data_IF_274953518836
#
_entry.id   IF_274953518836
#
_cell.length_a   1.000
_cell.length_b   1.000
_cell.length_c   1.000
_cell.angle_alpha   90.00
_cell.angle_beta   90.00
_cell.angle_gamma   90.00
#
_symmetry.space_group_name_H-M   'P 1'
#
loop_
_entity.id
_entity.type
_entity.pdbx_description
1 polymer ?
#
# COMPACT_ATOMS: atom_id res chain seq x y z
N UNK A 1 -7.11 10.00 -4.98
CA UNK A 1 -7.56 8.90 -4.22
C UNK A 1 -6.98 9.33 -3.47
N UNK A 2 -8.76 9.11 -2.31
CA UNK A 2 -8.34 9.61 -0.95
C UNK A 2 -8.04 8.24 0.02
N UNK A 3 -6.67 8.65 0.90
CA UNK A 3 -6.24 7.36 1.70
C UNK A 3 -5.41 8.19 2.95
N UNK A 4 -5.01 7.02 3.52
CA UNK A 4 -3.91 7.06 4.27
C UNK A 4 -3.30 6.24 4.79
N UNK A 5 -1.56 6.74 4.22
CA UNK A 5 -0.42 5.76 4.51
C UNK A 5 0.67 5.92 5.75
N UNK A 6 0.11 4.76 6.74
CA UNK A 6 1.00 4.71 7.41
C UNK A 6 2.65 4.31 6.95
N UNK A 7 3.78 4.46 7.34
CA UNK A 7 4.82 3.81 6.63
C UNK A 7 5.80 3.62 7.80
N UNK A 8 6.05 2.45 9.13
CA UNK A 8 6.63 1.80 9.61
C UNK A 8 8.05 1.99 9.49
N UNK A 9 8.93 2.82 10.05
CA UNK A 9 10.50 3.05 9.80
C UNK A 9 10.79 2.10 11.19
N UNK A 10 11.49 0.89 11.46
CA UNK A 10 11.86 -0.01 12.08
C UNK A 10 13.48 0.68 12.06
N UNK A 11 14.22 0.94 13.37
CA UNK A 11 15.53 1.06 13.57
C UNK A 11 15.84 0.07 14.20
N UNK A 12 16.55 -0.74 13.79
CA UNK A 12 16.89 -2.17 14.05
C UNK A 12 18.13 -1.52 14.61
N UNK A 13 18.57 -1.65 16.22
CA UNK A 13 20.02 -1.35 16.78
C UNK A 13 20.34 -2.97 17.10
N UNK A 14 19.55 -3.67 17.11
CA UNK A 14 20.05 -5.38 17.58
C UNK A 14 19.60 -6.52 17.00
N UNK A 15 20.24 -7.51 16.58
CA UNK A 15 19.51 -8.82 16.25
C UNK A 15 18.74 -9.70 16.49
N UNK A 16 18.53 -9.29 18.21
CA UNK A 16 17.64 -9.72 19.30
C UNK A 16 16.62 -9.41 19.27
N UNK A 17 16.36 -8.18 18.96
CA UNK A 17 14.73 -7.63 18.50
C UNK A 17 14.03 -8.25 17.78
N UNK A 18 14.60 -7.95 16.82
CA UNK A 18 14.00 -9.17 15.25
C UNK A 18 13.74 -10.30 15.24
N UNK A 19 13.93 -11.05 16.15
CA UNK A 19 13.91 -12.43 17.04
C UNK A 19 12.58 -13.02 17.76
N UNK A 20 12.16 -11.75 19.03
CA UNK A 20 11.30 -11.71 19.32
C UNK A 20 10.11 -10.94 18.98
N UNK A 21 10.11 -10.29 17.27
CA UNK A 21 9.16 -9.92 16.88
C UNK A 21 8.40 -11.18 15.47
N UNK A 22 8.96 -12.00 15.38
CA UNK A 22 9.00 -12.90 14.20
C UNK A 22 8.21 -13.95 15.07
N UNK A 23 8.15 -13.94 16.43
CA UNK A 23 7.42 -15.27 17.41
C UNK A 23 6.24 -15.05 17.81
N UNK A 24 5.47 -13.92 17.43
CA UNK A 24 4.34 -13.26 17.97
C UNK A 24 3.47 -13.10 17.25
N UNK A 25 3.14 -13.70 15.58
CA UNK A 25 2.33 -13.31 14.83
C UNK A 25 2.06 -14.81 14.42
N UNK A 26 0.87 -15.72 15.49
CA UNK A 26 0.35 -17.17 14.79
C UNK A 26 -0.93 -17.20 13.78
N UNK A 27 -0.11 -17.81 12.61
CA UNK A 27 -0.81 -18.22 11.59
C UNK A 27 -0.76 -17.36 10.25
N UNK A 28 -0.14 -18.15 8.90
CA UNK A 28 -0.84 -17.86 7.71
C UNK A 28 -0.92 -16.47 6.91
N UNK A 29 -0.16 -15.76 6.23
CA UNK A 29 -0.13 -15.06 5.12
C UNK A 29 0.31 -16.20 3.77
N UNK A 30 -0.20 -15.20 2.41
CA UNK A 30 0.57 -15.89 1.18
C UNK A 30 0.48 -14.06 0.92
N UNK A 31 2.29 -13.95 0.89
CA UNK A 31 2.20 -12.71 0.19
C UNK A 31 3.08 -12.76 -1.10
N UNK A 32 2.09 -12.81 -1.85
CA UNK A 32 2.34 -13.21 -3.38
C UNK A 32 2.09 -11.97 -3.89
N UNK A 33 3.10 -11.16 -4.84
CA UNK A 33 2.47 -10.22 -5.99
C UNK A 33 2.96 -8.70 -5.59
N UNK A 34 3.34 -8.17 -4.63
CA UNK A 34 4.34 -6.76 -4.86
C UNK A 34 5.60 -6.86 -3.82
N UNK A 35 6.21 -8.19 -4.49
CA UNK A 35 7.68 -7.89 -4.22
C UNK A 35 8.59 -8.54 -5.20
N UNK A 36 7.55 -8.81 -6.19
CA UNK A 36 8.27 -9.45 -7.39
C UNK A 36 9.03 -8.26 -8.70
N UNK A 37 8.31 -6.95 -8.38
CA UNK A 37 9.13 -5.85 -9.14
C UNK A 37 10.30 -5.17 -8.75
N UNK A 38 10.38 -4.68 -7.21
CA UNK A 38 11.84 -4.35 -7.03
C UNK A 38 12.39 -5.12 -6.89
N UNK A 39 12.65 -6.38 -6.54
CA UNK A 39 13.77 -7.55 -6.40
C UNK A 39 14.35 -7.56 -7.49
N UNK A 40 13.66 -7.20 -8.64
CA UNK A 40 14.20 -7.63 -10.35
C UNK A 40 15.09 -6.51 -10.95
N UNK A 41 15.58 -5.46 -10.11
CA UNK A 41 16.03 -4.22 -10.41
C UNK A 41 17.37 -4.28 -9.77
N UNK A 42 17.71 -5.12 -8.64
CA UNK A 42 18.72 -4.78 -8.02
C UNK A 42 19.67 -6.49 -7.94
N UNK A 43 18.95 -7.40 -8.29
CA UNK A 43 19.49 -8.79 -8.12
C UNK A 43 20.28 -9.61 -9.39
N UNK A 44 20.49 -8.30 -10.24
CA UNK A 44 21.86 -8.76 -11.45
C UNK A 44 22.97 -7.94 -10.54
N UNK A 45 24.21 -9.72 -10.24
CA UNK A 45 25.07 -9.33 -9.84
C UNK A 45 25.62 -9.23 -8.39
N UNK A 46 24.98 -10.49 -7.68
CA UNK A 46 25.49 -11.91 -7.75
C UNK A 46 24.54 -12.93 -7.11
N UNK A 47 24.34 -13.76 -8.58
CA UNK A 47 24.22 -14.97 -8.10
C UNK A 47 25.70 -15.77 -8.85
N UNK A 48 26.22 -16.26 -7.60
CA UNK A 48 27.33 -16.85 -7.70
C UNK A 48 27.18 -17.88 -9.05
N UNK A 49 27.91 -17.92 -10.45
CA UNK A 49 27.87 -18.15 -11.71
C UNK A 49 27.41 -19.82 -11.86
N UNK A 50 27.36 -20.58 -10.53
CA UNK A 50 27.33 -22.15 -10.49
C UNK A 50 26.19 -22.73 -10.61
N UNK A 51 25.14 -22.14 -10.80
CA UNK A 51 24.07 -23.09 -11.01
C UNK A 51 22.58 -23.20 -11.61
N UNK A 52 22.93 -23.95 -13.08
CA UNK A 52 21.77 -23.46 -13.97
C UNK A 52 19.96 -23.57 -14.20
N UNK A 53 19.32 -23.05 -14.20
CA UNK A 53 18.10 -23.47 -13.72
C UNK A 53 17.30 -24.66 -14.25
N UNK A 54 18.46 -25.22 -14.81
CA UNK A 54 17.89 -26.71 -15.37
C UNK A 54 18.47 -28.18 -14.85
N UNK A 55 19.25 -27.88 -13.63
CA UNK A 55 20.14 -28.47 -13.22
C UNK A 55 19.29 -29.42 -12.13
N UNK A 56 19.27 -30.13 -11.44
CA UNK A 56 18.95 -31.06 -10.70
C UNK A 56 19.74 -31.10 -8.66
N UNK A 57 20.68 -31.50 -9.76
CA UNK A 57 21.64 -31.37 -8.30
C UNK A 57 23.02 -30.50 -8.88
N UNK A 58 23.67 -29.99 -8.18
CA UNK A 58 24.68 -29.35 -8.57
C UNK A 58 26.05 -29.25 -6.90
N UNK A 59 27.35 -29.55 -7.11
CA UNK A 59 27.98 -29.44 -5.98
C UNK A 59 29.46 -29.05 -6.33
N UNK A 60 29.44 -27.89 -5.75
CA UNK A 60 31.23 -27.25 -5.75
C UNK A 60 32.38 -28.48 -4.98
N UNK A 61 33.47 -27.68 -5.85
CA UNK A 61 34.73 -28.46 -5.12
C UNK A 61 34.53 -30.16 -5.79
N UNK A 62 33.69 -30.91 -6.84
CA UNK A 62 33.02 -31.81 -6.42
C UNK A 62 33.15 -32.26 -8.18
N UNK A 63 33.50 -33.76 -8.75
CA UNK A 63 34.25 -34.03 -9.91
C UNK A 63 33.78 -35.35 -9.71
N UNK A 64 33.06 -35.99 -10.65
CA UNK A 64 33.02 -37.85 -10.87
C UNK A 64 33.84 -37.63 -12.31
N UNK A 65 34.79 -38.49 -11.75
CA UNK A 65 35.77 -39.29 -12.55
C UNK A 65 35.14 -40.64 -12.92
N UNK A 66 34.53 -41.15 -12.79
CA UNK A 66 34.39 -42.77 -13.53
C UNK A 66 33.50 -42.65 -14.51
N UNK A 67 32.73 -41.65 -14.32
CA UNK A 67 31.39 -41.61 -15.40
C UNK A 67 31.64 -40.66 -16.76
N UNK A 68 32.63 -40.04 -16.66
CA UNK A 68 33.44 -39.18 -17.69
C UNK A 68 33.44 -39.60 -19.31
N UNK A 69 32.70 -39.07 -19.77
CA UNK A 69 32.80 -39.79 -21.55
C UNK A 69 33.07 -38.77 -22.60
N UNK A 70 32.98 -37.36 -22.34
CA UNK A 70 33.33 -36.55 -23.10
C UNK A 70 34.16 -35.26 -22.62
N UNK A 71 35.36 -34.58 -22.85
CA UNK A 71 35.70 -33.66 -22.31
C UNK A 71 36.48 -32.52 -23.27
N UNK A 72 35.53 -31.66 -22.99
CA UNK A 72 36.19 -30.33 -24.09
C UNK A 72 36.36 -28.87 -23.67
N UNK A 73 36.75 -28.09 -24.41
CA UNK A 73 36.76 -26.62 -23.61
C UNK A 73 35.70 -26.05 -23.90
N UNK A 74 35.01 -25.27 -23.00
CA UNK A 74 33.43 -24.86 -23.02
C UNK A 74 34.05 -23.21 -22.55
N UNK A 75 32.84 -22.22 -22.85
CA UNK A 75 32.97 -21.01 -22.95
C UNK A 75 33.19 -20.33 -21.11
N UNK A 76 31.85 -21.24 -21.26
CA UNK A 76 31.64 -20.95 -19.08
C UNK A 76 30.46 -22.53 -19.23
N UNK A 77 30.04 -22.90 -17.37
CA UNK A 77 29.70 -23.85 -17.43
C UNK A 77 28.16 -23.22 -18.09
N UNK A 78 27.24 -22.44 -18.14
CA UNK A 78 26.49 -22.48 -18.76
C UNK A 78 26.17 -23.43 -20.28
N UNK A 79 27.77 -23.16 -20.84
CA UNK A 79 27.63 -23.38 -22.33
C UNK A 79 28.05 -25.23 -22.63
N UNK A 80 28.62 -25.49 -21.20
CA UNK A 80 28.58 -27.03 -20.88
C UNK A 80 27.56 -27.54 -20.52
N UNK A 81 26.66 -27.18 -19.80
CA UNK A 81 25.60 -27.33 -19.43
C UNK A 81 24.36 -27.53 -20.44
N UNK A 82 24.45 -26.62 -21.14
CA UNK A 82 23.49 -26.48 -22.37
C UNK A 82 23.86 -27.64 -23.13
N UNK A 83 25.51 -28.11 -23.70
CA UNK A 83 25.71 -28.96 -24.52
C UNK A 83 25.20 -30.51 -24.39
N UNK A 84 24.83 -30.32 -22.42
CA UNK A 84 24.96 -31.66 -22.35
C UNK A 84 23.59 -31.78 -22.40
N UNK A 85 22.59 -30.77 -22.12
CA UNK A 85 21.10 -31.19 -22.20
C UNK A 85 20.96 -31.43 -23.77
N UNK A 86 21.36 -30.75 -24.71
CA UNK A 86 21.70 -31.28 -26.19
C UNK A 86 22.08 -32.30 -26.63
N UNK A 87 22.93 -33.41 -25.82
CA UNK A 87 23.41 -35.06 -25.88
C UNK A 87 22.32 -35.55 -25.20
N UNK A 88 22.19 -36.49 -25.85
CA UNK A 88 21.40 -37.66 -25.32
C UNK A 88 22.22 -38.88 -24.57
N UNK A 89 23.20 -38.82 -24.36
CA UNK A 89 24.12 -39.40 -23.88
C UNK A 89 24.09 -39.06 -22.37
N UNK A 90 24.46 -37.48 -22.40
CA UNK A 90 24.52 -36.78 -20.81
C UNK A 90 23.08 -36.71 -20.29
N UNK A 91 24.28 -37.08 -19.03
CA UNK A 91 23.17 -37.03 -17.12
C UNK A 91 24.07 -35.95 -16.83
N UNK A 92 25.06 -35.63 -16.18
CA UNK A 92 25.87 -34.50 -15.99
C UNK A 92 26.90 -34.01 -16.28
N UNK A 93 26.94 -33.02 -15.88
CA UNK A 93 28.52 -32.16 -16.45
C UNK A 93 29.48 -32.05 -15.12
N UNK A 94 30.46 -32.29 -15.34
CA UNK A 94 32.05 -31.53 -14.39
C UNK A 94 32.48 -29.74 -15.47
N UNK A 95 32.51 -29.29 -14.64
CA UNK A 95 33.27 -28.34 -15.28
C UNK A 95 33.99 -27.22 -13.97
N UNK A 96 35.15 -26.54 -14.85
CA UNK A 96 35.95 -26.11 -14.04
C UNK A 96 36.47 -25.11 -14.60
N UNK A 97 36.62 -23.78 -14.38
CA UNK A 97 37.22 -22.83 -15.18
C UNK A 97 38.85 -22.61 -15.35
N UNK A 98 39.21 -22.43 -16.75
CA UNK A 98 40.81 -22.46 -16.63
C UNK A 98 40.95 -20.98 -16.21
N UNK A 99 42.10 -20.56 -15.46
CA UNK A 99 42.17 -19.43 -14.96
C UNK A 99 43.48 -18.78 -15.99
N UNK A 100 42.82 -18.30 -17.22
CA UNK A 100 43.90 -17.28 -17.64
C UNK A 100 43.11 -15.65 -18.66
N UNK A 101 44.22 -15.34 -18.62
CA UNK A 101 43.83 -13.49 -18.25
C UNK A 101 42.84 -13.33 -19.55
N UNK A 102 43.09 -14.17 -20.71
CA UNK A 102 42.56 -13.51 -21.93
C UNK A 102 41.66 -14.45 -22.60
N UNK A 103 41.44 -15.68 -22.01
CA UNK A 103 40.09 -16.14 -22.58
C UNK A 103 39.24 -16.68 -21.41
N UNK A 104 38.10 -16.35 -21.21
CA UNK A 104 37.00 -17.29 -20.46
C UNK A 104 36.76 -18.51 -20.48
N UNK A 105 36.97 -19.17 -20.43
CA UNK A 105 36.94 -21.25 -21.31
C UNK A 105 37.52 -21.55 -19.87
N UNK A 106 36.83 -22.73 -19.90
CA UNK A 106 37.03 -23.53 -18.60
C UNK A 106 36.79 -25.17 -19.27
N UNK A 107 37.19 -26.30 -18.48
CA UNK A 107 37.35 -27.66 -18.49
C UNK A 107 35.61 -27.94 -18.70
N UNK A 108 34.85 -28.71 -19.63
CA UNK A 108 33.85 -29.69 -19.31
C UNK A 108 33.81 -30.95 -19.70
N UNK A 109 33.35 -31.69 -19.06
CA UNK A 109 32.93 -33.23 -19.05
C UNK A 109 31.47 -33.36 -19.07
N UNK A 110 31.48 -34.04 -19.85
CA UNK A 110 30.11 -34.56 -19.94
C UNK A 110 30.21 -36.30 -19.01
N UNK A 111 29.10 -36.68 -18.44
CA UNK A 111 28.97 -38.15 -17.56
C UNK A 111 27.55 -38.79 -17.90
N UNK A 112 27.76 -39.79 -18.22
CA UNK A 112 26.97 -41.32 -18.48
C UNK A 112 25.96 -41.49 -16.90
N UNK A 113 24.81 -41.72 -17.14
CA UNK A 113 24.12 -42.32 -16.06
C UNK A 113 24.58 -43.23 -15.28
N UNK A 114 24.84 -42.86 -13.63
CA UNK A 114 25.83 -43.92 -12.95
C UNK A 114 24.63 -44.68 -12.14
N UNK A 115 23.32 -43.35 -11.71
CA UNK A 115 23.14 -43.22 -10.51
C UNK A 115 21.40 -43.24 -9.92
N UNK A 116 20.88 -44.20 -9.27
CA UNK A 116 19.77 -44.45 -8.92
C UNK A 116 19.11 -43.13 -7.79
N UNK A 117 19.31 -43.03 -7.07
CA UNK A 117 19.36 -42.31 -5.80
C UNK A 117 20.57 -41.23 -5.47
N UNK A 118 20.39 -40.00 -4.54
CA UNK A 118 21.39 -38.78 -4.15
C UNK A 118 22.46 -39.39 -3.40
N UNK A 119 21.91 -40.43 -2.14
CA UNK A 119 23.26 -40.79 -1.38
C UNK A 119 24.04 -41.73 -2.26
N UNK A 120 23.96 -42.32 -3.21
CA UNK A 120 25.03 -43.55 -3.83
C UNK A 120 25.64 -42.12 -4.67
N UNK A 121 25.02 -41.38 -5.06
CA UNK A 121 25.95 -40.00 -5.81
C UNK A 121 26.95 -39.24 -5.23
N UNK A 122 26.57 -38.88 -3.84
CA UNK A 122 27.17 -38.29 -2.76
C UNK A 122 28.29 -39.26 -2.48
N UNK A 123 28.10 -40.61 -2.63
CA UNK A 123 29.49 -41.42 -2.09
C UNK A 123 30.35 -41.89 -3.13
N UNK A 124 29.92 -41.56 -4.85
CA UNK A 124 31.09 -41.12 -5.68
C UNK A 124 31.57 -40.01 -6.15
N UNK A 125 31.11 -39.07 -5.62
CA UNK A 125 31.80 -37.78 -6.55
C UNK A 125 32.96 -37.37 -5.32
N UNK A 126 34.26 -37.50 -6.14
CA UNK A 126 35.51 -37.29 -5.13
C UNK A 126 35.52 -35.43 -5.15
N UNK A 127 35.85 -35.15 -3.87
CA UNK A 127 36.11 -34.12 -3.71
C UNK A 127 37.50 -33.58 -4.34
N UNK A 128 37.30 -32.50 -5.48
CA UNK A 128 38.03 -31.52 -6.06
C UNK A 128 38.30 -30.56 -6.07
N UNK A 129 38.76 -28.99 -5.77
CA UNK A 129 38.66 -27.42 -5.74
C UNK A 129 38.35 -27.29 -6.86
N UNK A 130 37.25 -26.18 -7.19
CA UNK A 130 37.63 -25.64 -8.52
C UNK A 130 36.64 -26.12 -9.77
N UNK A 131 36.20 -27.71 -9.37
CA UNK A 131 35.69 -28.59 -10.05
C UNK A 131 33.98 -28.41 -9.72
N UNK A 132 33.03 -27.94 -10.40
CA UNK A 132 31.71 -28.05 -9.65
C UNK A 132 30.95 -29.18 -11.16
N UNK A 133 30.34 -30.32 -10.42
CA UNK A 133 29.64 -31.05 -10.65
C UNK A 133 28.20 -30.62 -11.12
N UNK A 134 27.59 -30.98 -12.29
CA UNK A 134 25.88 -30.23 -11.95
C UNK A 134 25.27 -32.18 -13.11
N UNK A 135 23.83 -31.81 -12.23
CA UNK A 135 22.98 -33.49 -13.09
C UNK A 135 21.95 -32.52 -13.32
N UNK A 136 21.30 -33.40 -14.47
CA UNK A 136 20.40 -32.85 -15.42
C UNK A 136 19.07 -33.62 -15.22
N UNK A 137 17.62 -33.30 -15.58
CA UNK A 137 16.36 -34.31 -15.58
C UNK A 137 16.81 -34.99 -17.14
N UNK A 138 16.29 -36.33 -17.22
CA UNK A 138 15.78 -37.26 -18.54
C UNK A 138 14.47 -37.83 -17.91
N UNK A 139 13.83 -37.55 -18.78
CA UNK A 139 12.50 -38.65 -19.07
C UNK A 139 11.05 -38.14 -18.01
N UNK A 140 9.84 -38.52 -18.32
CA UNK A 140 8.30 -38.41 -17.48
C UNK A 140 9.10 -38.64 -16.08
N UNK A 141 9.22 -37.54 -15.41
CA UNK A 141 9.23 -37.63 -13.63
C UNK A 141 8.61 -38.95 -12.59
N UNK A 142 9.51 -40.21 -12.94
CA UNK A 142 9.03 -40.97 -12.10
C UNK A 142 10.27 -40.99 -10.86
N UNK A 143 10.07 -40.31 -10.07
CA UNK A 143 10.89 -40.07 -8.66
C UNK A 143 10.97 -38.79 -8.38
N UNK A 144 10.59 -37.79 -8.76
CA UNK A 144 10.54 -36.21 -8.78
C UNK A 144 11.07 -35.73 -7.11
N UNK A 145 10.56 -36.51 -5.97
CA UNK A 145 10.49 -36.11 -4.72
C UNK A 145 11.35 -37.15 -4.23
N UNK A 146 12.05 -38.17 -4.99
CA UNK A 146 12.77 -39.36 -4.12
C UNK A 146 14.29 -38.66 -4.62
N UNK A 147 14.60 -37.63 -5.39
CA UNK A 147 16.03 -37.53 -5.66
C UNK A 147 16.26 -35.87 -5.31
N UNK A 148 15.31 -35.14 -4.42
CA UNK A 148 15.25 -33.62 -4.08
C UNK A 148 14.70 -33.63 -2.56
N UNK A 149 15.41 -33.51 -1.57
CA UNK A 149 15.17 -33.37 -0.44
C UNK A 149 15.58 -32.02 0.14
N UNK A 150 14.23 -31.34 0.34
CA UNK A 150 14.22 -29.92 0.59
C UNK A 150 14.63 -29.77 1.86
N UNK A 151 15.44 -29.22 1.94
CA UNK A 151 16.51 -28.63 3.49
C UNK A 151 15.08 -28.20 4.54
N UNK A 152 15.64 -28.30 6.00
CA UNK A 152 15.24 -27.36 7.01
C UNK A 152 13.22 -27.52 7.16
N UNK A 153 12.86 -28.95 6.74
CA UNK A 153 11.13 -29.13 6.83
C UNK A 153 10.76 -28.52 5.55
N UNK A 154 11.16 -28.27 4.51
CA UNK A 154 10.72 -27.84 3.41
C UNK A 154 10.07 -28.93 2.71
N UNK A 155 9.22 -28.73 1.85
CA UNK A 155 7.76 -29.57 1.28
C UNK A 155 8.36 -29.32 -0.35
N UNK A 156 8.61 -30.59 -0.92
CA UNK A 156 8.72 -30.83 -2.24
C UNK A 156 7.12 -30.56 -3.11
N UNK A 157 6.97 -29.87 -3.95
CA UNK A 157 5.73 -29.56 -4.48
C UNK A 157 6.07 -30.03 -5.67
N UNK A 158 5.58 -31.17 -6.58
CA UNK A 158 5.26 -31.03 -8.01
C UNK A 158 4.45 -30.67 -8.91
N UNK A 159 4.49 -29.71 -9.91
CA UNK A 159 4.08 -28.98 -11.05
C UNK A 159 4.89 -29.25 -12.28
N UNK A 160 3.57 -29.18 -13.59
CA UNK A 160 3.13 -30.15 -14.24
C UNK A 160 3.95 -30.37 -15.22
N UNK A 161 5.61 -29.60 -15.68
CA UNK A 161 7.07 -29.97 -15.62
C UNK A 161 8.12 -29.42 -14.82
N UNK A 162 7.77 -29.26 -13.40
CA UNK A 162 8.74 -28.95 -13.26
C UNK A 162 8.61 -29.04 -10.80
N UNK A 163 9.34 -29.17 -10.36
CA UNK A 163 9.08 -28.81 -8.86
C UNK A 163 9.63 -27.95 -8.50
N UNK A 164 9.39 -27.75 -7.18
CA UNK A 164 9.42 -26.34 -6.21
C UNK A 164 10.01 -27.03 -4.46
N UNK A 165 10.95 -26.68 -3.65
CA UNK A 165 10.81 -26.69 -2.51
C UNK A 165 9.97 -25.33 -1.87
N UNK A 166 8.69 -25.61 -1.22
CA UNK A 166 8.32 -24.62 -0.03
C UNK A 166 9.00 -24.88 1.21
N UNK A 167 9.61 -23.65 1.28
CA UNK A 167 10.10 -23.71 2.74
C UNK A 167 9.34 -23.24 3.80
N UNK A 168 9.65 -24.01 4.83
CA UNK A 168 9.05 -23.31 5.65
C UNK A 168 9.92 -22.12 6.44
N UNK A 169 9.49 -20.89 7.18
CA UNK A 169 10.31 -19.70 7.77
C UNK A 169 10.80 -20.42 8.82
N UNK A 170 12.55 -19.93 8.96
CA UNK A 170 13.09 -18.71 8.58
C UNK A 170 14.03 -18.89 7.13
N UNK A 171 13.61 -19.93 6.17
CA UNK A 171 14.22 -20.88 5.32
C UNK A 171 14.34 -20.12 3.72
N UNK A 172 14.75 -19.83 3.07
CA UNK A 172 14.59 -19.83 1.87
C UNK A 172 16.00 -20.77 1.26
N UNK A 173 15.61 -20.21 -0.24
CA UNK A 173 17.11 -20.25 -1.00
C UNK A 173 16.26 -22.08 -1.98
N UNK A 174 16.58 -22.35 -3.15
CA UNK A 174 15.63 -23.08 -4.52
C UNK A 174 15.57 -24.57 -3.90
N UNK A 175 16.45 -25.12 -2.41
CA UNK A 175 16.08 -26.33 -1.53
C UNK A 175 16.17 -25.63 -0.40
N UNK A 176 15.72 -24.78 0.58
CA UNK A 176 15.53 -24.30 1.82
C UNK A 176 16.82 -23.97 2.00
N UNK A 177 17.63 -24.03 1.79
CA UNK A 177 19.16 -24.08 2.61
C UNK A 177 19.40 -23.19 3.22
N UNK A 178 19.38 -22.09 2.90
CA UNK A 178 19.85 -20.46 3.36
C UNK A 178 18.73 -20.23 4.49
N UNK A 179 19.33 -19.72 6.13
CA UNK A 179 18.84 -19.24 7.47
C UNK A 179 18.72 -17.67 6.65
N UNK A 180 17.03 -17.17 6.39
CA UNK A 180 17.02 -15.67 6.41
C UNK A 180 17.72 -14.80 7.33
N UNK A 181 18.47 -15.21 8.12
CA UNK A 181 19.33 -14.35 9.57
C UNK A 181 20.46 -14.40 8.59
N UNK A 182 21.09 -14.85 7.50
CA UNK A 182 22.65 -14.77 7.54
C UNK A 182 23.09 -13.47 6.76
N UNK A 183 22.62 -13.12 6.35
CA UNK A 183 22.49 -11.95 5.51
C UNK A 183 22.89 -10.48 6.17
N UNK A 184 22.85 -10.44 7.84
CA UNK A 184 22.87 -9.24 8.23
C UNK A 184 24.20 -8.45 8.69
N UNK A 185 25.25 -8.46 7.79
CA UNK A 185 26.64 -7.99 8.34
C UNK A 185 26.91 -6.68 7.01
N UNK A 186 25.85 -6.33 5.91
CA UNK A 186 26.17 -5.67 5.18
C UNK A 186 25.11 -4.38 4.54
N UNK A 187 23.63 -5.57 4.82
CA UNK A 187 22.63 -4.70 4.32
C UNK A 187 21.66 -4.17 5.58
N UNK A 188 21.57 -2.77 5.91
CA UNK A 188 20.47 -2.51 6.86
C UNK A 188 19.01 -2.45 6.11
N UNK A 189 18.50 -3.61 5.84
CA UNK A 189 17.22 -3.51 5.38
C UNK A 189 16.15 -2.98 7.05
N UNK A 190 15.57 -2.17 6.71
CA UNK A 190 14.80 -1.43 7.41
C UNK A 190 13.68 -2.16 6.71
N UNK A 191 12.88 -3.07 7.23
CA UNK A 191 11.67 -3.73 7.05
C UNK A 191 10.89 -2.24 6.65
N UNK A 192 10.30 -1.78 5.79
CA UNK A 192 9.01 -0.99 5.58
C UNK A 192 7.87 -1.74 5.31
N UNK A 193 7.03 -1.38 7.13
CA UNK A 193 5.54 -1.87 6.82
C UNK A 193 4.72 -1.02 6.61
N UNK A 194 3.90 -1.44 5.55
CA UNK A 194 2.74 -0.13 5.06
C UNK A 194 1.73 -0.59 5.55
N UNK A 195 0.81 0.63 5.76
CA UNK A 195 -0.64 0.13 6.39
C UNK A 195 -1.34 1.39 5.63
N UNK A 196 -2.50 0.88 4.76
CA UNK A 196 -2.85 1.83 3.66
C UNK A 196 -4.14 1.74 3.85
N UNK A 197 -5.04 2.89 4.60
CA UNK A 197 -6.49 3.13 5.52
C UNK A 197 -6.94 3.88 3.76
N UNK A 198 -8.29 3.09 3.62
CA UNK A 198 -8.92 3.41 2.22
C UNK A 198 -10.57 3.67 3.08
N UNK A 199 -11.29 4.24 1.51
CA UNK A 199 -12.39 4.22 2.07
C UNK A 199 -13.55 2.93 2.04
N UNK A 200 -12.84 1.58 1.72
CA UNK A 200 -13.19 0.34 1.65
C UNK A 200 -14.38 -0.04 0.56
N UNK A 201 -13.97 1.03 -0.61
CA UNK A 201 -15.37 0.91 -1.25
C UNK A 201 -16.36 1.71 -1.22
N UNK A 202 -16.55 2.30 0.06
CA UNK A 202 -17.73 3.19 0.59
C UNK A 202 -17.42 4.71 -0.34
N UNK A 203 -18.77 4.99 -0.88
CA UNK A 203 -18.90 5.77 -1.40
C UNK A 203 -20.44 6.92 -0.91
N UNK A 204 -20.33 8.38 -1.00
CA UNK A 204 -21.56 9.18 -0.62
C UNK A 204 -21.43 9.64 0.67
N UNK A 205 -22.15 10.22 1.58
CA UNK A 205 -22.59 10.64 3.10
C UNK A 205 -21.85 10.03 4.00
N UNK A 206 -22.61 8.43 3.74
CA UNK A 206 -22.09 7.20 4.77
C UNK A 206 -20.44 6.61 4.69
N UNK A 207 -19.98 6.36 5.72
CA UNK A 207 -18.67 5.93 5.44
C UNK A 207 -18.37 4.36 5.87
N UNK A 208 -17.42 3.41 5.50
CA UNK A 208 -17.61 2.07 5.29
C UNK A 208 -18.42 1.15 6.64
N UNK A 209 -18.92 0.14 6.82
CA UNK A 209 -19.44 -0.58 7.68
C UNK A 209 -18.76 -1.95 8.29
N UNK A 210 -17.66 -2.42 6.84
CA UNK A 210 -17.22 -4.07 6.45
C UNK A 210 -15.64 -3.35 6.31
N UNK A 211 -14.80 -3.89 7.02
CA UNK A 211 -13.17 -4.51 6.36
C UNK A 211 -13.06 -5.52 5.73
N UNK A 212 -13.87 -5.96 4.67
CA UNK A 212 -13.87 -6.65 3.64
C UNK A 212 -13.08 -6.54 2.89
N UNK A 213 -12.78 -5.43 2.78
CA UNK A 213 -11.73 -5.05 1.86
C UNK A 213 -9.90 -4.91 1.93
N UNK A 214 -9.99 -5.26 3.06
CA UNK A 214 -8.52 -5.55 4.23
C UNK A 214 -8.08 -7.09 3.92
N UNK A 215 -9.41 -7.78 4.03
CA UNK A 215 -8.76 -9.09 3.46
C UNK A 215 -7.50 -9.61 3.00
N UNK A 216 -6.83 -10.51 4.08
CA UNK A 216 -5.44 -10.80 3.49
C UNK A 216 -4.15 -9.70 3.60
N UNK A 217 -4.31 -8.43 4.15
CA UNK A 217 -3.40 -7.30 4.45
C UNK A 217 -3.11 -7.36 6.07
N UNK A 218 -2.16 -6.65 6.59
CA UNK A 218 -1.95 -6.14 7.62
C UNK A 218 -2.83 -5.06 8.32
N UNK A 219 -3.53 -5.36 7.52
CA UNK A 219 -5.07 -4.31 8.32
C UNK A 219 -6.43 -5.44 8.21
N UNK A 220 -6.26 -6.53 8.32
CA UNK A 220 -7.45 -7.49 8.17
C UNK A 220 -8.21 -7.54 9.37
N UNK A 221 -7.55 -7.16 10.80
CA UNK A 221 -8.17 -7.14 12.00
C UNK A 221 -8.53 -5.50 12.40
N UNK A 222 -8.54 -4.66 11.09
CA UNK A 222 -9.26 -3.35 11.55
C UNK A 222 -10.78 -3.56 12.27
N UNK A 223 -11.27 -2.79 12.88
CA UNK A 223 -12.57 -2.85 13.34
C UNK A 223 -13.26 -1.95 12.64
N UNK A 224 -14.55 -2.21 11.98
CA UNK A 224 -14.90 -0.71 11.06
C UNK A 224 -16.69 -0.93 11.36
N UNK A 225 -16.52 0.38 11.75
CA UNK A 225 -18.25 0.43 11.72
C UNK A 225 -18.75 2.63 11.57
N UNK A 226 -19.60 2.63 11.05
CA UNK A 226 -20.02 3.70 11.07
C UNK A 226 -19.64 4.72 10.45
N UNK A 227 -18.02 4.25 9.57
CA UNK A 227 -17.30 4.66 8.83
C UNK A 227 -16.09 4.93 9.02
N UNK A 228 -15.79 4.27 11.05
CA UNK A 228 -15.24 4.50 11.59
C UNK A 228 -14.10 3.47 11.84
N UNK A 229 -12.83 3.68 11.03
CA UNK A 229 -11.66 1.86 11.23
C UNK A 229 -10.99 2.98 12.41
N UNK A 230 -10.85 1.65 13.23
CA UNK A 230 -10.22 1.39 14.45
C UNK A 230 -9.23 0.26 14.54
N UNK A 231 -7.53 0.47 14.35
CA UNK A 231 -6.71 0.48 14.23
C UNK A 231 -5.81 -0.03 15.61
N UNK A 232 -5.48 -1.11 15.65
CA UNK A 232 -4.32 -1.56 17.09
C UNK A 232 -2.67 -1.45 16.44
N UNK A 233 -1.87 -0.63 17.00
CA UNK A 233 -0.54 -0.56 16.42
C UNK A 233 -0.04 -1.70 16.55
N UNK A 234 0.46 -2.53 15.82
CA UNK A 234 0.99 -4.19 16.03
C UNK A 234 2.77 -3.52 16.41
N UNK A 235 3.38 -3.07 16.03
CA UNK A 235 4.28 -2.67 16.89
C UNK A 235 4.94 -1.25 16.93
N UNK A 236 5.63 -1.16 18.21
CA UNK A 236 6.09 -0.02 18.72
C UNK A 236 7.26 0.85 17.88
N UNK A 237 6.72 1.86 16.93
CA UNK A 237 7.88 2.55 16.30
C UNK A 237 8.01 3.76 15.65
N UNK A 238 8.39 4.63 14.82
CA UNK A 238 8.28 5.83 14.10
C UNK A 238 7.24 5.59 12.78
N UNK A 239 6.44 5.77 12.78
CA UNK A 239 5.77 6.05 11.03
C UNK A 239 5.95 7.66 10.66
N UNK A 240 6.01 7.48 8.90
CA UNK A 240 5.55 8.49 8.54
C UNK A 240 3.98 8.45 7.59
N UNK A 241 3.45 9.31 8.13
CA UNK A 241 2.14 9.60 8.01
C UNK A 241 2.04 9.96 6.18
N UNK A 242 1.21 10.08 5.79
CA UNK A 242 0.48 10.54 5.26
C UNK A 242 -1.07 10.39 4.70
N UNK A 243 -1.47 11.47 4.98
CA UNK A 243 -3.13 11.64 5.04
C UNK A 243 -3.74 12.85 3.47
N UNK A 244 -4.57 12.16 2.62
CA UNK A 244 -5.26 13.16 1.39
C UNK A 244 -7.01 13.26 2.11
N UNK A 245 -7.11 14.35 1.88
CA UNK A 245 -8.15 14.45 2.03
C UNK A 245 -9.31 14.09 1.03
N UNK A 246 -10.39 14.14 0.85
CA UNK A 246 -11.36 13.78 -0.45
C UNK A 246 -11.80 14.73 -1.30
N UNK A 247 -11.88 14.61 -3.00
CA UNK A 247 -11.66 15.88 -3.76
C UNK A 247 -13.51 15.64 -3.73
N UNK A 248 -13.78 16.89 -3.75
CA UNK A 248 -15.43 17.50 -4.34
C UNK A 248 -15.80 16.63 -5.65
N UNK A 249 -16.71 16.23 -5.84
CA UNK A 249 -17.72 15.95 -7.13
C UNK A 249 -17.88 17.61 -8.21
N UNK A 250 -17.67 16.86 -9.69
CA UNK A 250 -17.72 17.61 -10.36
C UNK A 250 -19.30 18.20 -10.54
N UNK A 251 -18.67 19.29 -11.28
CA UNK A 251 -20.69 20.03 -12.06
C UNK A 251 -20.14 19.54 -13.22
N UNK A 252 -20.98 19.67 -13.98
CA UNK A 252 -21.19 19.77 -15.82
C UNK A 252 -20.26 20.40 -16.19
N UNK A 253 -19.75 21.67 -15.60
CA UNK A 253 -18.69 22.37 -17.00
C UNK A 253 -17.24 22.32 -15.93
N UNK A 254 -16.98 22.04 -14.76
CA UNK A 254 -16.08 22.67 -13.70
C UNK A 254 -15.93 21.20 -12.71
N UNK A 255 -14.68 21.15 -12.52
CA UNK A 255 -14.22 20.31 -11.18
C UNK A 255 -14.20 20.10 -9.93
N UNK A 256 -14.16 19.28 -9.41
CA UNK A 256 -14.06 19.54 -7.73
C UNK A 256 -13.18 19.87 -7.63
N UNK A 257 -12.89 20.92 -6.34
CA UNK A 257 -10.92 20.95 -6.15
C UNK A 257 -10.80 19.77 -5.17
N UNK A 258 -9.67 19.55 -5.24
CA UNK A 258 -8.79 18.60 -4.74
C UNK A 258 -9.07 18.77 -3.54
N UNK A 259 -8.54 17.28 -2.57
CA UNK A 259 -8.56 17.90 -0.94
C UNK A 259 -7.03 18.13 -0.74
N UNK A 260 -6.87 18.18 0.42
CA UNK A 260 -5.70 18.86 1.38
C UNK A 260 -4.29 17.70 1.20
N UNK A 261 -3.23 17.19 1.82
CA UNK A 261 -2.26 16.66 1.71
C UNK A 261 -1.90 17.09 3.18
N UNK A 262 -1.52 16.04 4.10
CA UNK A 262 -0.91 16.34 4.94
C UNK A 262 0.01 14.84 5.46
N UNK A 263 1.67 15.26 5.80
CA UNK A 263 2.33 14.49 5.87
C UNK A 263 2.93 14.66 7.23
N UNK A 264 3.44 13.45 7.87
CA UNK A 264 4.24 13.50 9.14
C UNK A 264 5.08 12.98 9.56
N UNK A 265 5.36 12.86 10.83
CA UNK A 265 5.89 11.47 11.72
C UNK A 265 5.31 11.71 13.05
N UNK A 266 4.25 10.34 13.56
CA UNK A 266 4.22 9.59 14.43
C UNK A 266 5.27 8.79 15.01
N UNK A 267 5.18 8.81 16.52
CA UNK A 267 5.57 7.99 17.14
C UNK A 267 4.77 6.83 18.31
N UNK A 268 4.44 5.30 17.70
CA UNK A 268 2.94 5.18 17.95
C UNK A 268 4.12 3.65 19.14
N UNK A 269 3.21 3.01 19.87
CA UNK A 269 3.49 2.62 20.92
C UNK A 269 2.63 1.09 20.41
N UNK A 270 3.44 -0.23 20.34
CA UNK A 270 2.20 -1.76 19.65
C UNK A 270 1.12 -1.25 21.34
N UNK A 271 0.03 -2.00 20.80
CA UNK A 271 -1.26 -1.81 21.57
C UNK A 271 -1.62 -0.77 21.66
N UNK A 272 -1.68 0.20 21.47
CA UNK A 272 -1.88 2.27 21.06
C UNK A 272 -3.23 1.77 19.92
N UNK A 273 -4.18 1.93 20.05
CA UNK A 273 -4.95 2.27 19.54
C UNK A 273 -5.48 3.65 18.36
N UNK A 274 -5.68 3.66 17.17
CA UNK A 274 -6.25 4.84 16.66
C UNK A 274 -7.28 4.78 16.09
N UNK A 275 -8.23 5.84 15.81
CA UNK A 275 -9.22 5.87 14.98
C UNK A 275 -8.99 6.78 13.80
N UNK A 276 -9.48 5.92 12.64
CA UNK A 276 -9.45 6.32 11.10
C UNK A 276 -10.32 7.00 10.49
N UNK A 277 -10.78 7.91 10.11
CA UNK A 277 -11.78 8.50 9.17
C UNK A 277 -11.10 8.35 7.60
N UNK A 278 -11.28 8.18 6.55
CA UNK A 278 -10.96 8.29 5.14
C UNK A 278 -12.15 9.13 4.59
N UNK A 279 -11.84 10.03 4.28
CA UNK A 279 -12.89 11.15 3.63
C UNK A 279 -13.25 10.08 2.46
N UNK A 280 -14.74 10.83 1.61
CA UNK A 280 -14.70 9.93 0.34
C UNK A 280 -15.26 11.45 -0.82
N UNK A 281 -15.07 11.04 -1.59
CA UNK A 281 -15.25 12.03 -2.88
C UNK A 281 -16.97 12.43 -2.89
N UNK A 282 -17.15 13.71 -2.67
CA UNK A 282 -18.32 14.48 -3.09
C UNK A 282 -19.20 14.13 -4.04
N UNK A 283 -20.35 13.36 -4.23
CA UNK A 283 -21.03 13.01 -5.42
C UNK A 283 -21.10 13.89 -6.73
N UNK A 284 -20.79 13.49 -7.93
CA UNK A 284 -20.60 14.38 -9.08
C UNK A 284 -21.76 13.86 -10.07
N UNK A 285 -22.82 14.55 -10.60
CA UNK A 285 -23.82 14.28 -11.55
C UNK A 285 -23.60 14.43 -12.89
N UNK A 286 -24.27 13.99 -14.13
CA UNK A 286 -23.73 13.80 -15.19
C UNK A 286 -24.65 15.04 -16.19
N UNK A 287 -25.72 15.51 -16.22
CA UNK A 287 -26.57 16.80 -16.66
C UNK A 287 -27.15 17.76 -15.89
N UNK A 288 -27.03 18.84 -15.96
CA UNK A 288 -27.19 19.94 -15.54
C UNK A 288 -26.79 20.36 -14.16
N UNK A 289 -26.12 19.42 -13.08
CA UNK A 289 -25.99 19.55 -11.52
C UNK A 289 -24.76 20.08 -11.14
N UNK A 290 -24.83 20.24 -9.85
CA UNK A 290 -23.46 20.74 -9.61
C UNK A 290 -22.68 19.89 -8.85
N UNK A 291 -21.40 20.05 -8.24
CA UNK A 291 -20.71 18.50 -7.52
C UNK A 291 -20.83 19.04 -6.12
N UNK A 292 -20.86 17.62 -5.58
CA UNK A 292 -21.00 17.48 -3.48
C UNK A 292 -19.39 17.90 -3.03
N UNK A 293 -19.69 18.39 -2.15
CA UNK A 293 -17.98 18.69 -1.27
C UNK A 293 -17.66 17.00 -0.77
N UNK A 294 -16.25 17.53 -0.98
CA UNK A 294 -15.28 16.19 -0.71
C UNK A 294 -14.99 16.35 1.13
N UNK A 295 -15.35 15.28 1.63
CA UNK A 295 -15.37 14.85 2.54
C UNK A 295 -13.51 15.20 3.08
N UNK A 296 -12.96 15.10 4.70
CA UNK A 296 -12.10 15.30 5.36
C UNK A 296 -11.71 13.76 5.91
N UNK A 297 -10.14 13.89 5.54
CA UNK A 297 -9.25 12.81 6.45
C UNK A 297 -9.25 12.93 7.75
N UNK A 298 -9.37 11.91 9.13
CA UNK A 298 -8.97 12.42 10.22
C UNK A 298 -8.07 11.32 10.69
N UNK A 299 -7.23 11.77 11.93
CA UNK A 299 -6.28 10.59 12.80
C UNK A 299 -6.59 10.93 14.16
N UNK A 300 -6.82 10.02 15.05
CA UNK A 300 -7.42 10.15 16.42
C UNK A 300 -6.73 9.48 17.07
N UNK A 301 -6.13 9.70 18.19
CA UNK A 301 -6.01 8.89 19.44
C UNK A 301 -7.03 8.09 20.01
N UNK A 302 -7.35 6.76 20.43
CA UNK A 302 -8.62 6.52 21.08
C UNK A 302 -8.81 6.77 22.59
N UNK A 303 -7.82 7.64 23.33
CA UNK A 303 -7.67 8.02 24.49
C UNK A 303 -8.21 9.46 24.31
N UNK A 304 -8.27 10.09 23.32
CA UNK A 304 -8.66 11.52 22.99
C UNK A 304 -9.46 11.71 21.51
N UNK A 305 -10.73 11.27 21.51
CA UNK A 305 -11.56 11.63 20.41
C UNK A 305 -11.83 13.54 20.21
N UNK A 306 -11.83 13.92 21.16
CA UNK A 306 -11.97 15.53 21.04
C UNK A 306 -10.84 16.48 20.61
N UNK A 307 -9.31 15.86 20.04
CA UNK A 307 -8.64 16.23 19.19
C UNK A 307 -8.06 15.74 18.44
N UNK A 308 -7.62 16.15 17.48
CA UNK A 308 -7.51 15.37 16.01
C UNK A 308 -5.77 15.18 16.13
N UNK A 309 -5.18 14.06 15.80
CA UNK A 309 -3.68 14.56 15.60
C UNK A 309 -3.55 14.94 13.73
N UNK A 310 -4.19 14.36 13.11
CA UNK A 310 -3.88 15.22 11.66
C UNK A 310 -5.71 15.34 11.11
N UNK A 311 -5.72 16.35 10.42
CA UNK A 311 -6.63 16.48 9.41
C UNK A 311 -6.24 17.10 8.33
N UNK A 312 -6.68 16.25 7.01
CA UNK A 312 -6.23 16.96 5.62
C UNK A 312 -7.79 17.10 5.12
N UNK A 313 -7.89 18.66 5.07
CA UNK A 313 -9.38 18.88 4.65
C UNK A 313 -9.68 18.55 3.34
N UNK A 314 -10.97 18.56 2.93
CA UNK A 314 -11.86 17.57 1.47
C UNK A 314 -12.10 18.82 0.80
N UNK A 315 -12.04 19.03 -0.80
CA UNK A 315 -12.35 19.93 -2.05
C UNK A 315 -13.95 20.07 -1.91
N UNK A 316 -13.48 21.50 -2.26
CA UNK A 316 -15.43 22.15 -2.78
C UNK A 316 -15.86 21.37 -4.10
N UNK A 317 -17.22 21.15 -4.00
CA UNK A 317 -17.64 20.57 -5.07
C UNK A 317 -17.34 21.70 -6.70
N UNK A 318 -17.53 21.51 -7.41
CA UNK A 318 -17.42 22.05 -8.68
C UNK A 318 -19.10 22.28 -9.28
N UNK A 319 -19.49 23.43 -10.22
CA UNK A 319 -20.72 24.07 -10.76
C UNK A 319 -19.89 25.07 -11.98
N UNK A 320 -20.59 26.30 -12.13
CA UNK A 320 -20.02 27.03 -12.99
C UNK A 320 -18.60 27.68 -13.01
N UNK A 321 -18.24 27.54 -11.69
CA UNK A 321 -16.34 27.42 -11.27
C UNK A 321 -15.93 26.12 -10.75
N UNK A 322 -14.59 26.22 -10.99
CA UNK A 322 -14.12 25.07 -10.33
C UNK A 322 -14.20 25.06 -8.94
N UNK A 323 -14.13 24.12 -7.83
CA UNK A 323 -14.09 23.67 -6.20
C UNK A 323 -13.17 24.29 -6.07
N UNK A 324 -12.65 25.06 -4.92
CA UNK A 324 -11.54 25.28 -4.31
C UNK A 324 -10.94 24.03 -3.64
N UNK A 325 -9.74 24.00 -3.64
CA UNK A 325 -9.03 22.79 -3.05
C UNK A 325 -9.46 23.08 -1.36
N UNK A 326 -8.87 21.47 -0.64
CA UNK A 326 -9.05 21.83 0.67
C UNK A 326 -7.57 22.68 0.99
N UNK A 327 -7.41 23.13 1.96
CA UNK A 327 -6.50 24.45 2.22
C UNK A 327 -5.49 23.59 3.27
N UNK A 328 -3.91 23.94 3.11
CA UNK A 328 -3.44 23.86 4.47
C UNK A 328 -3.21 24.09 5.33
N UNK A 329 -3.82 25.36 6.06
CA UNK A 329 -4.00 26.06 6.96
C UNK A 329 -5.78 25.65 7.63
N UNK A 330 -5.65 25.59 9.38
CA UNK A 330 -6.67 25.40 9.57
C UNK A 330 -8.01 25.84 9.55
N UNK A 331 -8.02 27.18 8.52
CA UNK A 331 -8.83 27.99 7.71
C UNK A 331 -9.61 27.22 6.63
N UNK A 332 -10.70 27.30 6.62
CA UNK A 332 -11.69 26.67 5.11
C UNK A 332 -10.97 27.29 3.89
N UNK A 333 -11.17 27.14 2.72
CA UNK A 333 -10.85 27.67 1.21
C UNK A 333 -12.08 28.77 1.15
N UNK A 334 -11.96 29.85 0.37
CA UNK A 334 -12.54 30.48 0.17
C UNK A 334 -13.53 31.90 0.66
N UNK A 335 -14.20 32.62 0.32
CA UNK A 335 -14.92 33.84 1.20
C UNK A 335 -15.86 33.14 2.06
N UNK A 336 -16.07 31.74 1.85
CA UNK A 336 -17.34 31.50 3.02
C UNK A 336 -17.15 30.28 3.99
N UNK A 337 -15.42 29.90 3.89
CA UNK A 337 -15.07 29.40 4.35
C UNK A 337 -15.43 29.24 5.89
N UNK A 338 -15.35 28.15 7.00
CA UNK A 338 -15.66 27.99 8.14
C UNK A 338 -14.15 28.39 8.81
N UNK A 339 -14.06 28.84 10.28
CA UNK A 339 -12.85 29.05 11.40
C UNK A 339 -13.44 28.26 12.07
N UNK A 340 -11.93 27.88 12.92
CA UNK A 340 -11.42 27.62 14.17
C UNK A 340 -12.53 26.06 14.47
N UNK A 341 -12.80 25.38 13.56
CA UNK A 341 -13.33 23.93 13.01
C UNK A 341 -15.27 24.09 13.25
N UNK A 342 -15.59 25.38 13.10
CA UNK A 342 -17.27 25.40 13.39
C UNK A 342 -17.96 24.92 11.96
N UNK A 343 -17.37 24.66 10.93
CA UNK A 343 -17.89 24.65 9.56
C UNK A 343 -17.83 25.86 9.00
N UNK A 344 -18.49 25.54 7.30
CA UNK A 344 -18.61 26.55 6.48
C UNK A 344 -19.66 27.06 6.69
N UNK A 345 -20.14 28.48 5.44
CA UNK A 345 -21.14 29.13 5.35
C UNK A 345 -21.59 29.19 4.19
N UNK A 346 -23.06 29.63 3.86
CA UNK A 346 -23.48 28.83 2.52
C UNK A 346 -24.03 31.06 2.26
N UNK A 347 -23.62 31.85 1.51
CA UNK A 347 -23.47 32.92 1.06
C UNK A 347 -25.05 32.74 0.15
N UNK A 348 -25.59 34.26 0.35
CA UNK A 348 -26.88 34.28 -0.72
C UNK A 348 -26.29 34.80 -2.22
N UNK A 349 -26.98 33.97 -3.10
CA UNK A 349 -26.43 35.05 -4.51
C UNK A 349 -26.59 35.88 -5.09
N UNK A 350 -25.85 36.62 -5.85
CA UNK A 350 -26.12 37.59 -6.00
C UNK A 350 -27.71 37.86 -6.97
N UNK A 351 -28.29 37.58 -7.23
CA UNK A 351 -29.47 37.55 -7.72
C UNK A 351 -30.83 37.71 -6.85
N UNK A 352 -31.40 38.38 -6.55
CA UNK A 352 -32.62 38.48 -5.35
C UNK A 352 -33.20 37.91 -5.44
N UNK A 353 -33.73 37.38 -6.73
CA UNK A 353 -34.85 36.30 -7.04
C UNK A 353 -34.61 34.86 -7.11
N UNK A 354 -33.66 34.83 -6.56
CA UNK A 354 -33.75 32.99 -6.35
C UNK A 354 -33.95 32.51 -5.72
N UNK A 355 -34.57 31.39 -6.03
CA UNK A 355 -35.20 30.98 -4.74
C UNK A 355 -34.20 30.14 -3.71
N UNK A 356 -33.86 30.24 -2.93
CA UNK A 356 -32.78 30.33 -2.04
C UNK A 356 -32.18 29.17 -1.52
N UNK A 357 -30.96 28.32 -1.91
CA UNK A 357 -30.74 26.80 -2.22
C UNK A 357 -30.58 26.11 -1.12
N UNK A 358 -31.49 24.95 -0.77
CA UNK A 358 -30.89 24.31 -0.17
C UNK A 358 -28.95 23.30 -0.38
N UNK A 359 -27.94 24.24 -0.75
CA UNK A 359 -27.31 23.45 -0.73
C UNK A 359 -26.25 23.68 0.76
N UNK A 360 -25.75 22.37 0.62
CA UNK A 360 -24.63 22.83 2.19
C UNK A 360 -23.06 22.77 2.61
N UNK A 361 -23.20 23.97 3.28
CA UNK A 361 -21.36 23.91 3.68
C UNK A 361 -21.23 22.45 3.95
N UNK A 362 -19.52 22.63 3.64
CA UNK A 362 -18.87 21.48 5.10
C UNK A 362 -18.76 21.71 6.43
N UNK A 363 -18.44 20.49 6.67
CA UNK A 363 -18.66 20.30 8.19
C UNK A 363 -16.77 20.93 8.60
N UNK A 364 -16.90 21.32 9.86
CA UNK A 364 -15.62 21.58 10.82
C UNK A 364 -15.66 20.17 11.81
N UNK A 365 -14.58 20.32 12.57
CA UNK A 365 -14.55 19.54 13.72
C UNK A 365 -15.84 19.22 14.69
N UNK A 366 -15.50 20.52 14.99
CA UNK A 366 -16.52 21.31 16.09
C UNK A 366 -17.85 21.69 15.69
N UNK A 367 -17.71 22.07 14.58
CA UNK A 367 -19.66 22.54 13.82
C UNK A 367 -19.44 21.93 12.86
N UNK A 368 -21.10 21.68 12.75
CA UNK A 368 -21.64 21.19 11.46
C UNK A 368 -21.73 21.94 10.65
N UNK A 369 -21.90 21.49 9.34
CA UNK A 369 -22.06 22.23 7.87
C UNK A 369 -23.81 22.74 8.09
N UNK A 370 -24.24 23.73 7.05
CA UNK A 370 -25.48 23.89 7.04
C UNK A 370 -25.61 24.58 5.70
N UNK A 371 -26.85 25.12 5.92
CA UNK A 371 -27.07 25.62 4.60
C UNK A 371 -27.76 27.20 5.24
N UNK A 372 -28.73 27.93 3.81
CA UNK A 372 -29.03 29.37 3.86
C UNK A 372 -30.09 29.50 5.03
N UNK A 373 -30.26 30.60 6.12
CA UNK A 373 -31.16 30.48 6.86
C UNK A 373 -32.16 32.13 6.28
N UNK A 374 -33.43 31.98 5.62
CA UNK A 374 -34.18 33.07 4.79
C UNK A 374 -34.70 34.10 5.82
N UNK A 375 -34.52 34.50 6.99
CA UNK A 375 -34.94 35.23 8.15
C UNK A 375 -33.51 36.70 8.16
N UNK A 376 -32.41 36.06 8.14
CA UNK A 376 -31.56 37.36 8.11
C UNK A 376 -30.70 37.95 7.29
N UNK A 377 -30.41 39.40 6.95
CA UNK A 377 -29.97 39.79 6.49
C UNK A 377 -27.94 40.30 6.41
N UNK A 378 -27.74 39.04 6.69
CA UNK A 378 -26.31 38.47 6.74
C UNK A 378 -26.15 38.00 5.07
N UNK A 379 -25.24 38.05 4.77
CA UNK A 379 -24.45 37.98 3.32
C UNK A 379 -24.12 36.43 2.85
N UNK A 380 -24.11 35.72 4.79
CA UNK A 380 -23.78 34.29 4.59
C UNK A 380 -24.16 33.57 5.86
N UNK A 381 -24.42 32.53 6.20
CA UNK A 381 -25.21 32.31 7.30
C UNK A 381 -24.82 30.32 7.41
N UNK A 382 -24.97 29.89 8.44
CA UNK A 382 -24.73 28.55 8.69
C UNK A 382 -26.26 27.86 9.38
N UNK A 383 -26.98 27.81 9.48
CA UNK A 383 -28.16 26.90 9.82
C UNK A 383 -28.56 25.17 9.43
N UNK A 384 -29.13 24.83 10.73
CA UNK A 384 -28.87 23.18 10.71
C UNK A 384 -29.74 22.77 9.58
N UNK A 385 -29.17 21.86 8.92
CA UNK A 385 -29.81 21.43 7.62
C UNK A 385 -29.44 19.85 7.11
N UNK A 386 -29.98 18.91 6.61
CA UNK A 386 -29.82 17.96 5.76
C UNK A 386 -28.51 17.61 4.98
N UNK A 387 -28.55 18.89 4.21
CA UNK A 387 -27.80 18.88 3.24
C UNK A 387 -26.14 19.96 4.08
N UNK A 388 -26.12 20.20 5.25
CA UNK A 388 -24.88 20.48 5.57
C UNK A 388 -24.29 18.98 6.12
N UNK A 389 -22.73 19.20 5.50
CA UNK A 389 -21.72 18.30 6.52
C UNK A 389 -22.39 18.17 7.92
N UNK A 390 -21.70 16.54 8.47
CA UNK A 390 -21.77 16.50 10.07
C UNK A 390 -20.37 16.65 10.53
N UNK A 391 -20.54 17.12 11.94
CA UNK A 391 -19.35 17.13 12.56
C UNK A 391 -18.84 15.46 13.27
N UNK A 392 -17.70 15.73 14.23
CA UNK A 392 -17.29 15.05 14.51
C UNK A 392 -18.56 13.87 15.63
N UNK A 393 -19.16 15.16 15.90
CA UNK A 393 -20.66 14.78 16.84
C UNK A 393 -21.45 13.60 16.46
N UNK A 394 -21.31 13.63 14.87
CA UNK A 394 -22.72 12.87 14.16
C UNK A 394 -21.98 12.17 13.38
N UNK A 395 -20.66 11.27 13.91
CA UNK A 395 -19.90 10.30 12.94
C UNK A 395 -19.49 10.94 11.24
N UNK A 396 -19.02 12.39 11.03
CA UNK A 396 -18.17 12.58 10.13
C UNK A 396 -18.84 12.25 9.09
N UNK A 397 -20.23 12.34 9.15
CA UNK A 397 -21.34 12.19 8.15
C UNK A 397 -21.60 13.68 6.63
N UNK A 398 -21.64 12.86 5.46
CA UNK A 398 -21.54 13.57 4.85
C UNK A 398 -22.87 14.71 4.97
N UNK A 399 -23.19 15.95 3.72
CA UNK A 399 -24.25 16.54 3.62
C UNK A 399 -25.36 15.35 3.22
N UNK A 400 -26.55 15.39 3.16
CA UNK A 400 -28.07 14.57 2.28
C UNK A 400 -28.39 15.32 1.61
N UNK A 401 -28.81 15.24 0.00
CA UNK A 401 -29.44 15.57 -0.06
C UNK A 401 -30.84 14.50 -1.17
N UNK A 402 -32.02 14.82 -0.10
CA UNK A 402 -33.15 13.78 -0.61
C UNK A 402 -33.85 14.01 -1.95
N UNK A 403 -33.97 15.22 -2.36
CA UNK A 403 -33.84 16.43 -3.80
C UNK A 403 -33.96 14.89 -4.82
N UNK A 404 -34.49 15.51 -6.03
CA UNK A 404 -34.21 14.86 -7.33
C UNK A 404 -33.09 14.99 -7.89
N UNK A 405 -31.74 16.15 -7.19
CA UNK A 405 -30.76 16.59 -7.71
C UNK A 405 -29.86 15.44 -6.90
N UNK A 406 -30.09 14.99 -5.84
CA UNK A 406 -29.51 13.54 -5.32
C UNK A 406 -27.93 13.32 -5.85
N UNK A 407 -26.87 14.81 -4.67
CA UNK A 407 -26.05 14.94 -4.73
C UNK A 407 -25.03 15.28 -3.41
N UNK A 408 -25.07 14.03 -3.09
CA UNK A 408 -24.85 14.39 -1.81
C UNK A 408 -23.18 14.62 -1.29
N UNK A 409 -23.00 15.13 -0.06
CA UNK A 409 -21.75 15.96 0.32
C UNK A 409 -21.09 13.85 0.53
N UNK A 410 -19.27 13.79 0.73
CA UNK A 410 -18.52 13.06 1.04
C UNK A 410 -18.36 12.84 2.33
N UNK A 411 -18.70 11.73 2.69
CA UNK A 411 -18.28 11.01 4.10
C UNK A 411 -16.77 11.65 4.76
N UNK A 412 -16.81 12.21 5.94
CA UNK A 412 -15.90 13.31 6.68
C UNK A 412 -16.25 14.61 6.24
N UNK A 413 -17.66 15.13 6.59
CA UNK A 413 -18.12 16.20 6.57
C UNK A 413 -18.30 17.00 5.39
N UNK A 414 -17.89 16.37 4.22
CA UNK A 414 -18.37 17.31 2.91
C UNK A 414 -19.91 17.55 2.93
N UNK A 415 -20.18 18.97 2.41
CA UNK A 415 -21.80 19.48 2.45
C UNK A 415 -22.22 19.03 1.16
N UNK A 416 -23.54 18.78 0.83
CA UNK A 416 -24.02 18.30 -0.33
C UNK A 416 -24.69 19.37 -1.43
N UNK A 417 -24.73 18.83 -2.52
CA UNK A 417 -25.05 19.87 -3.41
C UNK A 417 -26.34 20.58 -3.89
N UNK A 418 -27.06 21.29 -4.50
CA UNK A 418 -28.24 21.07 -4.89
C UNK A 418 -28.28 21.97 -6.42
N UNK A 419 -29.23 23.53 -6.45
CA UNK A 419 -29.03 24.79 -7.51
C UNK A 419 -27.76 25.16 -6.93
N UNK A 420 -26.78 24.88 -5.94
CA UNK A 420 -25.16 25.05 -5.93
C UNK A 420 -24.24 24.10 -5.56
N UNK A 421 -22.88 23.96 -5.67
CA UNK A 421 -22.52 22.84 -4.91
C UNK A 421 -21.71 22.85 -3.46
N UNK A 422 -21.69 21.88 -2.91
CA UNK A 422 -21.45 21.51 -1.53
C UNK A 422 -20.08 22.04 -1.63
N UNK A 423 -19.74 22.17 -0.14
CA UNK A 423 -18.58 23.17 0.61
C UNK A 423 -18.05 21.56 1.36
N UNK A 424 -16.53 21.23 0.87
CA UNK A 424 -15.48 20.69 1.58
C UNK A 424 -15.26 20.27 2.83
N UNK A 425 -15.78 19.23 3.52
CA UNK A 425 -15.16 18.63 5.16
C UNK A 425 -13.81 18.88 5.52
N UNK A 426 -13.49 18.97 6.73
CA UNK A 426 -12.37 19.27 7.51
C UNK A 426 -12.05 18.94 8.82
N UNK A 427 -10.92 19.85 9.02
CA UNK A 427 -10.68 21.06 10.23
C UNK A 427 -11.79 21.92 10.45
N UNK A 428 -11.90 22.73 9.81
CA UNK A 428 -12.98 23.93 9.39
C UNK A 428 -13.61 23.14 7.73
N UNK A 429 -14.74 23.93 8.11
CA UNK A 429 -15.32 23.35 6.65
C UNK A 429 -15.38 24.76 5.55
N UNK A 430 -15.33 23.46 4.19
CA UNK A 430 -15.54 24.99 3.11
C UNK A 430 -17.10 25.54 3.05
N UNK A 431 -16.86 26.98 2.63
CA UNK A 431 -18.36 27.04 2.53
C UNK A 431 -18.81 27.44 1.05
N UNK A 432 -19.69 28.16 1.12
CA UNK A 432 -20.57 28.26 -0.86
C UNK A 432 -20.35 29.78 -0.91
N UNK A 433 -19.83 30.17 -1.89
CA UNK A 433 -19.68 32.10 -1.93
C UNK A 433 -20.66 32.29 -2.96
N UNK A 434 -21.30 33.71 -2.60
CA UNK A 434 -22.01 34.67 -3.34
C UNK A 434 -22.08 33.99 -4.75
N UNK A 435 -21.22 33.54 -5.46
CA UNK A 435 -21.01 33.27 -6.95
C UNK A 435 -20.97 31.76 -7.53
N UNK A 436 -21.58 31.25 -6.57
CA UNK A 436 -21.54 29.55 -6.12
C UNK A 436 -20.53 29.17 -6.21
N UNK A 437 -19.06 29.56 -6.12
CA UNK A 437 -18.21 28.52 -5.66
C UNK A 437 -18.22 27.92 -4.59
N UNK A 438 -17.81 27.11 -4.30
CA UNK A 438 -17.45 26.16 -3.38
C UNK A 438 -16.43 26.26 -2.83
N UNK A 439 -15.68 25.91 -1.01
CA UNK A 439 -15.22 25.82 -0.62
C UNK A 439 -14.47 24.38 -0.53
N UNK A 440 -13.17 24.74 -0.62
CA UNK A 440 -12.45 23.64 0.55
C UNK A 440 -12.44 23.09 1.98
N UNK A 441 -12.65 22.45 2.87
CA UNK A 441 -12.00 22.46 4.29
C UNK A 441 -10.98 22.68 4.62
N UNK A 442 -10.23 23.18 6.04
CA UNK A 442 -9.08 23.52 6.24
C UNK A 442 -8.23 22.41 7.05
N UNK A 443 -7.35 22.06 6.97
CA UNK A 443 -6.63 20.99 7.40
C UNK A 443 -6.04 21.34 8.96
N UNK A 444 -5.13 20.18 9.96
CA UNK A 444 -5.01 20.49 11.10
C UNK A 444 -3.59 19.37 10.92
N UNK A 445 -2.66 20.06 11.41
CA UNK A 445 -1.11 19.66 11.67
C UNK A 445 -0.53 19.96 13.13
N UNK A 446 -0.13 19.35 14.06
CA UNK A 446 0.64 19.94 15.20
C UNK A 446 1.55 20.85 14.67
N UNK A 447 1.52 22.50 15.02
CA UNK A 447 2.15 23.58 15.13
C UNK A 447 3.54 23.87 15.36
N UNK A 448 3.65 23.27 16.36
CA UNK A 448 5.47 23.23 16.35
C UNK A 448 6.40 21.84 16.08
N UNK A 449 5.95 21.09 15.31
CA UNK A 449 6.88 20.25 14.85
C UNK A 449 7.35 19.93 13.01
N UNK A 450 8.31 20.39 12.76
CA UNK A 450 9.35 20.71 11.73
C UNK A 450 8.90 19.62 10.94
N UNK A 451 8.58 18.19 11.65
CA UNK A 451 8.37 17.20 10.61
C UNK A 451 7.00 16.64 10.05
N UNK A 452 6.03 17.93 10.25
CA UNK A 452 4.88 18.35 9.65
C UNK A 452 4.87 18.95 8.45
N UNK A 453 4.02 18.47 7.36
CA UNK A 453 3.62 19.50 6.46
C UNK A 453 1.86 19.27 5.95
N UNK A 454 1.43 20.45 5.40
CA UNK A 454 0.52 20.35 4.60
C UNK A 454 0.45 21.00 3.23
N UNK A 455 -0.31 20.47 2.19
CA UNK A 455 -0.21 20.68 0.65
C UNK A 455 -1.80 21.17 0.47
N UNK A 456 -1.75 22.35 0.20
CA UNK A 456 -3.33 22.42 -0.85
C UNK A 456 -3.38 22.04 -2.21
N UNK A 457 -4.51 21.06 -1.99
CA UNK A 457 -4.84 20.51 -3.33
C UNK A 457 -4.06 19.37 -3.77
N UNK A 458 -3.55 18.42 -3.04
CA UNK A 458 -2.63 17.61 -2.77
C UNK A 458 -2.92 15.90 -3.31
#
# INVERSE_FOLDING_TARGET
MTHITLKAVLSVRSPTQFMNMMLYSPKKYPLSLVFLHICFALCDVVSSTNSFPGAIYTRVNSRSKEHTFKSFVARSQISCSHGCLSNTRCYSTNFRDAFHPSHLNGLCEFNYDAMVDRQTLENELHHEEGFVYTRYPRGSLDGGCRWYGCQNKGVCILQENAYTCACELPWTGTFCETKICALSERVYFSPIVLYNFTTLGAKGSNGPDSNVGYRGTGLQHVSVADGVQEWHVPITAKFIVEACGASGGDGTTAVGGRGAKVKGELRLAKGERLKIIVGQRGLTKGVQNHGGGGGGTFVFNTTNFSVPILVAGGGGGGSQFNGLHGNDKTEGSGNASGSNGVGGLVCRHKDKNSRQPPCGSGAGFYGKGGCRVSKDLLTCSNGECDEGGKSHSDNFKGGNNKSWSKCDGGFGGGGACDICPGGGGGYSGGGVANNWQAGGGGSYIPVHDNTWNATKGG
#
